data_IF_869432078958
#
_entry.id   IF_869432078958
#
_cell.length_a   1.000
_cell.length_b   1.000
_cell.length_c   1.000
_cell.angle_alpha   90.00
_cell.angle_beta   90.00
_cell.angle_gamma   90.00
#
_symmetry.space_group_name_H-M   'P 1'
#
loop_
_entity.id
_entity.type
_entity.pdbx_description
1 polymer ?
#
# COMPACT_ATOMS: atom_id res chain seq x y z
N UNK A 1 -12.92 2.39 13.80
CA UNK A 1 -12.94 2.04 12.77
C UNK A 1 -13.40 0.84 13.10
N UNK A 2 -14.29 -0.01 11.62
CA UNK A 2 -14.29 -1.00 11.30
C UNK A 2 -13.77 -1.92 10.94
N UNK A 3 -13.66 -3.27 10.88
CA UNK A 3 -12.90 -4.54 10.31
C UNK A 3 -13.89 -4.13 8.65
N UNK A 4 -12.65 -4.95 7.54
CA UNK A 4 -13.12 -4.90 6.40
C UNK A 4 -13.71 -6.15 6.15
N UNK A 5 -14.59 -6.18 5.81
CA UNK A 5 -15.45 -8.11 5.38
C UNK A 5 -15.19 -8.32 3.78
N UNK A 6 -14.61 -8.98 3.18
CA UNK A 6 -14.67 -9.30 1.91
C UNK A 6 -16.06 -10.83 1.84
N UNK A 7 -16.96 -10.46 1.26
CA UNK A 7 -17.98 -11.79 1.20
C UNK A 7 -18.13 -12.28 0.30
N UNK A 8 -18.09 -13.48 0.17
CA UNK A 8 -18.61 -14.39 -1.24
C UNK A 8 -17.91 -13.91 -2.56
N UNK A 9 -16.24 -13.01 -2.64
CA UNK A 9 -16.43 -12.24 -3.68
C UNK A 9 -15.88 -13.12 -4.40
N UNK A 10 -16.22 -13.08 -5.94
CA UNK A 10 -15.99 -14.03 -7.53
C UNK A 10 -14.94 -12.56 -8.42
N UNK A 11 -14.46 -12.79 -8.77
CA UNK A 11 -13.84 -12.29 -10.26
C UNK A 11 -13.11 -13.31 -11.24
N UNK A 12 -13.81 -12.42 -12.22
CA UNK A 12 -12.46 -13.26 -13.73
C UNK A 12 -12.36 -12.44 -14.55
N UNK A 13 -11.61 -12.70 -15.36
CA UNK A 13 -10.85 -11.97 -16.57
C UNK A 13 -11.34 -12.90 -17.85
N UNK A 14 -12.21 -12.83 -18.49
CA UNK A 14 -12.59 -13.66 -19.51
C UNK A 14 -12.94 -14.96 -19.20
N UNK A 15 -12.65 -15.71 -19.49
CA UNK A 15 -12.85 -17.45 -19.29
C UNK A 15 -11.84 -17.38 -17.56
N UNK A 16 -11.00 -16.92 -17.29
CA UNK A 16 -10.07 -17.15 -15.92
C UNK A 16 -10.34 -16.89 -15.01
N UNK A 17 -11.06 -17.44 -13.95
CA UNK A 17 -11.50 -17.26 -12.64
C UNK A 17 -10.56 -16.93 -11.71
N UNK A 18 -10.36 -15.80 -11.44
CA UNK A 18 -9.08 -15.65 -10.92
C UNK A 18 -9.61 -15.90 -8.79
N UNK A 19 -10.80 -15.17 -8.64
CA UNK A 19 -11.62 -15.78 -7.09
C UNK A 19 -12.51 -16.12 -7.23
N UNK A 20 -12.90 -16.92 -6.35
CA UNK A 20 -14.25 -18.09 -6.44
C UNK A 20 -14.63 -18.02 -4.91
N UNK A 21 -15.97 -17.54 -4.74
CA UNK A 21 -16.34 -17.77 -3.80
C UNK A 21 -15.84 -17.37 -2.73
N UNK A 22 -14.75 -16.22 -2.59
CA UNK A 22 -13.58 -16.00 -1.27
C UNK A 22 -14.31 -14.92 -0.57
N UNK A 23 -14.19 -15.11 0.93
CA UNK A 23 -14.37 -14.78 1.87
C UNK A 23 -13.09 -14.68 3.07
N UNK A 24 -13.23 -13.71 3.36
CA UNK A 24 -12.53 -12.88 4.70
C UNK A 24 -12.58 -11.70 5.72
N UNK A 25 -11.78 -11.94 6.22
CA UNK A 25 -12.24 -10.23 7.41
C UNK A 25 -10.66 -9.88 7.36
N UNK A 26 -10.32 -8.54 7.34
CA UNK A 26 -9.82 -7.93 7.92
C UNK A 26 -9.74 -7.33 9.47
N UNK A 27 -9.43 -7.15 10.63
CA UNK A 27 -9.34 -6.53 11.63
C UNK A 27 -8.69 -4.80 11.26
N UNK A 28 -9.45 -4.39 12.06
CA UNK A 28 -9.34 -2.74 12.56
C UNK A 28 -8.21 -2.75 13.18
N UNK A 29 -7.56 -1.76 13.02
CA UNK A 29 -5.94 -1.60 13.30
C UNK A 29 -5.24 -2.69 13.53
N UNK A 30 -5.07 -3.77 12.56
CA UNK A 30 -4.21 -4.75 12.29
C UNK A 30 -3.17 -4.57 10.98
N UNK A 31 -2.23 -5.68 10.75
CA UNK A 31 -1.89 -5.24 9.82
C UNK A 31 -1.67 -6.88 9.23
N UNK A 32 -2.04 -7.35 7.94
CA UNK A 32 -2.13 -7.87 7.33
C UNK A 32 -1.47 -8.30 6.09
N UNK A 33 -0.75 -8.89 5.71
CA UNK A 33 -0.26 -9.76 4.66
C UNK A 33 -0.58 -10.82 3.89
N UNK A 34 -1.02 -10.34 2.24
CA UNK A 34 -1.90 -11.30 1.61
C UNK A 34 -0.66 -11.89 0.92
N UNK A 35 -0.17 -13.51 0.84
CA UNK A 35 0.74 -14.47 0.69
C UNK A 35 -0.27 -14.95 -1.06
N UNK A 36 0.82 -15.89 -1.46
CA UNK A 36 0.04 -16.53 -2.72
C UNK A 36 1.21 -16.53 -3.63
N UNK A 37 0.81 -17.92 -4.47
CA UNK A 37 1.68 -18.27 -5.58
C UNK A 37 1.13 -16.79 -6.89
N UNK A 38 2.32 -16.76 -7.38
CA UNK A 38 2.18 -15.41 -8.64
C UNK A 38 0.87 -16.00 -9.27
N UNK A 39 -0.34 -15.20 -9.35
CA UNK A 39 -1.57 -15.26 -10.41
C UNK A 39 -2.61 -15.55 -9.56
N UNK A 40 -2.45 -16.34 -8.21
CA UNK A 40 -3.66 -16.24 -7.53
C UNK A 40 -4.03 -15.22 -7.13
N UNK A 41 -4.48 -14.14 -7.46
CA UNK A 41 -5.29 -13.33 -7.28
C UNK A 41 -5.17 -12.10 -6.18
N UNK A 42 -3.71 -11.52 -5.50
CA UNK A 42 -3.71 -10.76 -4.74
C UNK A 42 -4.03 -9.68 -5.40
N UNK A 43 -2.94 -8.89 -6.14
CA UNK A 43 -3.61 -7.67 -6.59
C UNK A 43 -5.42 -7.81 -7.08
N UNK A 44 -5.51 -8.80 -7.37
CA UNK A 44 -7.75 -8.38 -7.92
C UNK A 44 -8.19 -8.23 -6.48
N UNK A 45 -7.42 -8.92 -5.59
CA UNK A 45 -8.47 -8.76 -3.90
C UNK A 45 -7.97 -7.31 -3.62
N UNK A 46 -6.86 -7.16 -3.37
CA UNK A 46 -6.51 -5.83 -3.19
C UNK A 46 -7.37 -4.49 -3.84
N UNK A 47 -7.54 -4.90 -4.94
CA UNK A 47 -8.37 -3.87 -6.21
C UNK A 47 -9.28 -3.85 -6.07
N UNK A 48 -10.20 -5.05 -5.53
CA UNK A 48 -11.57 -5.26 -4.85
C UNK A 48 -12.04 -4.70 -3.91
N UNK A 49 -10.87 -4.98 -2.81
CA UNK A 49 -10.98 -4.28 -1.58
C UNK A 49 -11.01 -2.56 -1.96
N UNK A 50 -10.06 -1.99 -2.76
CA UNK A 50 -9.97 -0.73 -2.93
C UNK A 50 -11.24 -0.11 -3.80
N UNK A 51 -11.73 -0.88 -3.87
CA UNK A 51 -13.12 -0.31 -4.68
C UNK A 51 -13.08 -0.13 -6.20
N UNK A 52 -11.36 -0.49 -7.02
CA UNK A 52 -11.17 -0.22 -7.98
C UNK A 52 -11.27 -1.57 -9.36
N UNK A 53 -11.80 -2.26 -8.94
CA UNK A 53 -12.52 -3.26 -9.26
C UNK A 53 -13.69 -3.78 -8.55
N UNK A 54 -14.95 -3.80 -9.60
CA UNK A 54 -16.19 -4.21 -9.30
C UNK A 54 -16.14 -5.56 -9.05
N UNK A 55 -16.54 -6.51 -8.34
CA UNK A 55 -16.27 -7.84 -8.27
C UNK A 55 -17.46 -8.81 -9.14
N UNK A 56 -17.48 -9.72 -9.88
CA UNK A 56 -19.04 -10.70 -10.80
C UNK A 56 -19.97 -10.99 -9.63
N UNK A 57 -19.42 -11.28 -8.17
CA UNK A 57 -20.48 -11.50 -6.98
C UNK A 57 -19.68 -11.16 -6.27
N UNK A 58 -20.83 -11.29 -4.90
CA UNK A 58 -20.27 -11.07 -3.56
C UNK A 58 -19.84 -9.37 -3.40
N UNK A 59 -19.36 -9.23 -1.99
CA UNK A 59 -19.30 -7.08 -1.82
C UNK A 59 -17.96 -7.34 -0.85
N UNK A 60 -17.25 -6.01 -0.81
CA UNK A 60 -16.57 -5.62 0.18
C UNK A 60 -17.38 -4.57 1.06
N UNK A 61 -17.52 -4.90 2.33
CA UNK A 61 -18.19 -3.92 3.76
C UNK A 61 -17.33 -3.51 4.57
N UNK A 62 -17.43 -2.20 5.40
CA UNK A 62 -16.41 -1.60 5.49
C UNK A 62 -15.36 -1.27 5.56
N UNK A 63 -15.12 -0.86 3.85
CA UNK A 63 -14.58 0.12 3.38
C UNK A 63 -14.38 1.23 3.96
N UNK A 64 -13.30 2.16 3.99
CA UNK A 64 -13.29 3.37 4.63
C UNK A 64 -13.76 4.00 3.22
N UNK A 65 -14.51 6.15 3.14
CA UNK A 65 -14.46 6.35 1.79
C UNK A 65 -12.76 6.78 1.65
N UNK A 66 -12.31 7.04 2.75
CA UNK A 66 -10.59 7.56 2.80
C UNK A 66 -9.75 6.77 3.14
N UNK A 67 -8.96 6.39 1.90
CA UNK A 67 -7.75 5.49 2.48
C UNK A 67 -6.85 5.76 1.41
N UNK A 68 -5.75 5.33 1.14
CA UNK A 68 -4.63 5.45 0.90
C UNK A 68 -3.77 4.29 0.16
N UNK A 69 -3.44 4.08 -0.79
CA UNK A 69 -2.59 3.18 -1.74
C UNK A 69 -1.52 2.86 -2.26
N UNK A 70 -0.46 1.93 -2.15
CA UNK A 70 0.89 2.23 -2.67
C UNK A 70 0.31 1.03 -3.34
N UNK A 71 0.74 1.66 -4.89
CA UNK A 71 0.33 0.77 -6.09
C UNK A 71 1.57 -0.20 -6.74
N UNK A 72 1.49 -1.39 -7.13
CA UNK A 72 3.14 -2.53 -7.92
C UNK A 72 3.57 -1.36 -8.56
N UNK A 73 3.07 -0.27 -9.28
CA UNK A 73 3.75 0.79 -10.24
C UNK A 73 3.68 1.95 -9.24
N UNK A 74 4.77 2.64 -9.22
CA UNK A 74 5.03 3.85 -8.17
C UNK A 74 3.65 5.42 -8.53
N UNK A 75 3.23 5.06 -9.82
CA UNK A 75 2.67 6.33 -10.21
C UNK A 75 2.47 7.42 -9.76
N UNK A 76 4.19 8.02 -9.84
CA UNK A 76 4.37 9.14 -9.54
C UNK A 76 4.33 10.35 -10.80
N UNK A 77 4.36 11.65 -10.64
CA UNK A 77 3.98 12.88 -11.48
C UNK A 77 5.37 12.69 -11.95
N UNK A 78 5.72 12.17 -12.84
CA UNK A 78 7.62 12.36 -13.26
C UNK A 78 7.98 13.63 -13.29
N UNK A 79 7.05 14.38 -14.34
CA UNK A 79 7.91 16.19 -14.90
C UNK A 79 7.84 17.07 -13.01
N UNK A 80 7.05 16.12 -11.99
CA UNK A 80 6.83 16.88 -10.92
C UNK A 80 7.80 16.72 -9.66
N UNK A 81 8.42 17.88 -8.76
CA UNK A 81 9.47 17.64 -8.00
C UNK A 81 8.74 16.17 -7.09
N UNK A 82 9.94 15.82 -6.16
CA UNK A 82 9.37 14.92 -5.01
C UNK A 82 8.65 15.61 -4.45
N UNK A 83 8.70 16.58 -3.51
CA UNK A 83 7.68 17.60 -2.86
C UNK A 83 6.51 17.97 -3.26
N UNK A 84 6.24 18.04 -4.80
CA UNK A 84 5.02 18.35 -5.54
C UNK A 84 4.40 16.90 -4.84
N UNK A 85 5.03 16.07 -5.77
CA UNK A 85 4.31 14.63 -5.94
C UNK A 85 3.50 14.29 -4.35
N UNK A 86 4.34 14.39 -3.47
CA UNK A 86 3.97 14.14 -1.76
C UNK A 86 2.44 15.65 -1.37
N UNK A 87 2.97 16.94 -2.11
CA UNK A 87 2.13 17.12 -1.87
C UNK A 87 0.12 17.29 -2.35
N UNK A 88 0.17 16.59 -3.46
CA UNK A 88 -1.02 16.04 -4.61
C UNK A 88 -2.20 15.37 -3.26
N UNK A 89 -1.15 14.69 -2.03
CA UNK A 89 -2.05 14.13 -1.59
C UNK A 89 -2.21 14.39 0.08
N UNK A 90 -1.62 15.27 0.60
CA UNK A 90 -0.85 15.73 2.06
C UNK A 90 -2.37 16.43 1.79
N UNK A 91 -3.24 16.54 3.07
CA UNK A 91 -3.80 17.69 3.30
C UNK A 91 -3.10 19.07 3.76
N UNK A 92 -4.02 20.28 3.58
CA UNK A 92 -3.01 21.43 3.69
C UNK A 92 -1.71 21.27 5.40
N UNK A 93 -2.47 20.71 6.13
CA UNK A 93 -1.91 20.61 7.92
C UNK A 93 -0.96 19.62 7.46
N UNK A 94 -0.47 18.45 6.58
CA UNK A 94 -0.07 17.75 6.90
C UNK A 94 1.23 17.96 5.85
N UNK A 95 1.23 18.96 4.86
CA UNK A 95 2.38 19.41 4.46
C UNK A 95 3.73 19.76 5.36
N UNK A 96 3.63 20.24 6.04
CA UNK A 96 4.74 20.41 7.27
C UNK A 96 5.30 19.05 7.88
N UNK A 97 4.89 18.03 7.41
CA UNK A 97 5.26 16.49 7.60
C UNK A 97 6.39 16.02 6.68
N UNK A 98 6.26 16.54 4.95
CA UNK A 98 7.09 16.29 4.46
C UNK A 98 8.66 16.26 3.98
N UNK A 99 9.27 16.92 5.05
CA UNK A 99 10.65 17.24 5.56
C UNK A 99 10.73 15.39 6.19
N UNK A 100 9.74 15.35 7.06
CA UNK A 100 10.13 13.98 8.02
C UNK A 100 10.03 12.68 8.13
N UNK A 101 8.72 12.66 6.66
CA UNK A 101 8.65 11.45 5.93
C UNK A 101 9.64 11.54 4.99
N UNK A 102 9.90 12.30 4.27
CA UNK A 102 11.18 12.41 3.56
C UNK A 102 12.40 11.82 4.33
N UNK A 103 12.63 12.20 5.52
CA UNK A 103 14.03 11.89 6.16
C UNK A 103 13.74 10.25 6.69
N UNK A 104 12.57 9.80 6.93
CA UNK A 104 11.99 8.64 7.63
C UNK A 104 12.37 7.54 6.30
N UNK A 105 12.27 8.34 4.93
CA UNK A 105 12.35 7.02 3.73
C UNK A 105 13.74 7.12 3.15
N UNK A 106 14.52 7.97 4.34
CA UNK A 106 15.86 8.46 3.75
C UNK A 106 16.34 9.30 2.05
N UNK A 107 15.54 9.82 2.23
CA UNK A 107 15.14 10.66 1.12
C UNK A 107 15.34 12.20 1.45
N UNK A 108 16.76 12.29 2.45
CA UNK A 108 17.00 13.85 2.87
C UNK A 108 17.33 14.81 1.66
N UNK A 109 16.88 16.21 1.78
CA UNK A 109 17.45 16.74 0.85
C UNK A 109 16.76 16.74 -0.94
N UNK A 110 16.05 15.48 -0.94
CA UNK A 110 15.16 15.22 -2.38
C UNK A 110 13.89 15.82 -2.98
N UNK A 111 13.46 16.88 -1.65
CA UNK A 111 12.02 17.44 -1.90
C UNK A 111 12.36 18.45 -3.43
N UNK A 112 13.41 18.81 -3.50
CA UNK A 112 12.97 19.86 -5.07
C UNK A 112 13.91 19.05 -6.16
N UNK A 113 13.82 17.88 -6.08
CA UNK A 113 14.48 16.85 -7.21
C UNK A 113 13.36 16.28 -8.10
N UNK A 114 13.15 16.54 -9.39
CA UNK A 114 12.33 16.26 -10.10
C UNK A 114 12.52 14.21 -10.21
N UNK A 115 11.06 14.09 -10.41
CA UNK A 115 10.96 12.24 -10.27
C UNK A 115 12.07 11.75 -11.03
N UNK A 116 12.01 12.47 -12.68
CA UNK A 116 12.85 11.76 -13.55
C UNK A 116 14.53 11.64 -12.92
N UNK A 117 15.02 12.21 -11.82
CA UNK A 117 16.39 12.43 -11.74
C UNK A 117 16.28 10.69 -10.18
N UNK A 118 15.59 10.28 -9.76
CA UNK A 118 15.66 8.93 -9.16
C UNK A 118 16.11 7.64 -9.54
N UNK A 119 16.74 7.35 -9.18
CA UNK A 119 16.57 6.09 -8.61
C UNK A 119 15.08 4.99 -8.99
N UNK A 120 14.68 4.26 -9.23
CA UNK A 120 13.75 3.21 -9.14
C UNK A 120 13.12 3.29 -7.58
N UNK A 121 14.24 2.36 -6.87
CA UNK A 121 14.38 2.46 -5.07
C UNK A 121 14.05 3.75 -4.69
N UNK A 122 14.48 4.89 -5.11
CA UNK A 122 14.22 6.15 -4.64
C UNK A 122 12.43 6.53 -5.13
N UNK A 123 11.81 6.25 -6.10
CA UNK A 123 10.79 6.22 -7.22
C UNK A 123 9.77 5.89 -5.97
N UNK A 124 10.32 4.55 -5.52
CA UNK A 124 9.14 3.47 -4.89
C UNK A 124 9.32 3.99 -3.44
N UNK A 125 10.39 4.55 -2.72
CA UNK A 125 10.35 5.43 -0.92
C UNK A 125 9.61 7.34 -1.53
N UNK A 126 9.58 7.16 -2.37
CA UNK A 126 8.42 8.46 -2.61
C UNK A 126 6.79 8.22 -2.99
N UNK A 127 6.52 7.31 -3.48
CA UNK A 127 5.61 6.50 -3.63
C UNK A 127 4.82 5.74 -2.16
N UNK A 128 5.63 5.23 -1.05
CA UNK A 128 5.30 4.94 0.09
C UNK A 128 5.33 6.19 0.54
N UNK A 129 6.02 7.17 0.81
CA UNK A 129 6.21 8.80 1.32
C UNK A 129 4.83 9.45 1.25
N UNK A 130 4.53 9.25 0.02
CA UNK A 130 2.96 10.12 -0.57
C UNK A 130 1.90 8.94 0.29
N UNK A 131 1.58 7.63 0.20
CA UNK A 131 0.65 6.79 1.46
C UNK A 131 0.55 7.19 2.29
N UNK A 132 1.61 7.34 3.37
CA UNK A 132 1.82 7.64 4.47
C UNK A 132 1.07 9.28 4.92
N UNK A 133 1.47 10.53 3.71
CA UNK A 133 0.99 11.84 4.24
C UNK A 133 -0.41 11.51 3.41
N UNK A 134 -1.22 10.81 2.96
CA UNK A 134 -2.52 11.03 3.18
C UNK A 134 -3.49 10.28 3.79
N UNK A 135 -4.80 11.01 3.95
CA UNK A 135 -5.17 10.96 4.59
C UNK A 135 -6.22 9.59 4.70
N UNK A 136 -6.95 8.92 5.84
CA UNK A 136 -7.14 7.65 5.59
C UNK A 136 -7.00 6.75 6.88
N UNK A 137 -7.39 5.57 7.48
CA UNK A 137 -7.21 4.77 8.34
C UNK A 137 -6.67 3.16 7.62
N UNK A 138 -7.16 3.67 6.51
CA UNK A 138 -6.67 2.65 5.74
C UNK A 138 -5.50 2.62 4.81
N UNK A 139 -4.41 1.83 5.03
CA UNK A 139 -3.25 1.84 3.88
C UNK A 139 -3.25 0.23 3.20
N UNK A 140 -3.21 0.33 1.97
CA UNK A 140 -3.49 -0.63 0.96
C UNK A 140 -1.78 -0.86 0.63
N UNK A 141 -1.02 -1.76 0.36
CA UNK A 141 -0.07 -1.94 -0.70
C UNK A 141 0.18 -3.07 -1.52
N UNK A 142 0.63 -2.83 -2.14
CA UNK A 142 0.89 -3.90 -3.37
C UNK A 142 2.42 -4.10 -3.95
N UNK A 143 3.30 -4.98 -3.16
CA UNK A 143 4.61 -5.34 -3.01
C UNK A 143 5.53 -4.22 -2.98
N UNK A 144 4.96 -3.54 -1.88
CA UNK A 144 5.39 -1.90 -1.42
C UNK A 144 7.35 -2.04 -1.41
N UNK A 145 7.80 -3.23 -0.84
CA UNK A 145 9.52 -3.00 -0.81
C UNK A 145 10.14 -3.77 -2.08
N UNK A 146 9.22 -4.14 -2.94
CA UNK A 146 9.74 -4.60 -4.05
C UNK A 146 11.46 -3.87 -4.72
N UNK A 147 12.40 -4.73 -5.31
CA UNK A 147 13.30 -4.01 -5.94
C UNK A 147 14.27 -3.00 -4.70
N UNK A 148 14.36 -2.89 -3.22
CA UNK A 148 14.74 -2.44 -2.02
C UNK A 148 15.93 -3.54 -2.06
N UNK A 149 16.91 -2.63 -1.82
CA UNK A 149 17.92 -3.86 -0.90
C UNK A 149 17.81 -3.96 0.53
N UNK A 150 18.29 -5.27 1.25
CA UNK A 150 17.79 -5.35 2.15
C UNK A 150 18.51 -4.13 3.44
N UNK A 151 18.97 -3.54 3.44
CA UNK A 151 19.44 -2.18 4.70
C UNK A 151 18.18 -1.72 4.13
N UNK A 152 17.84 -0.59 3.37
CA UNK A 152 16.89 0.59 2.69
C UNK A 152 15.75 -0.37 2.82
N UNK A 153 15.35 -1.69 2.49
CA UNK A 153 13.94 -2.62 3.24
C UNK A 153 13.85 -2.65 4.41
N UNK A 154 14.68 -2.69 5.16
CA UNK A 154 14.31 -2.48 6.80
C UNK A 154 13.53 -0.59 7.65
N UNK A 155 14.89 -0.29 7.28
CA UNK A 155 14.29 0.68 7.36
C UNK A 155 13.40 1.71 7.17
N UNK A 156 12.81 1.50 5.71
CA UNK A 156 11.24 1.58 4.98
C UNK A 156 10.29 0.96 5.96
N UNK A 157 10.98 0.09 6.24
CA UNK A 157 9.52 -0.80 7.00
C UNK A 157 9.34 -0.42 8.58
N UNK A 158 10.77 -0.21 9.42
CA UNK A 158 10.34 0.15 10.74
C UNK A 158 9.45 1.68 10.50
N UNK A 159 9.98 2.77 9.18
CA UNK A 159 9.44 4.14 9.01
C UNK A 159 7.75 3.99 8.92
N UNK A 160 7.37 2.72 8.02
CA UNK A 160 5.96 2.63 7.18
C UNK A 160 5.22 2.34 8.51
N UNK A 161 5.66 1.17 9.55
CA UNK A 161 4.89 0.92 11.06
C UNK A 161 4.77 2.15 11.30
N UNK A 162 5.84 3.02 11.88
CA UNK A 162 5.98 4.12 12.95
C UNK A 162 4.77 4.84 12.11
N UNK A 163 4.49 5.31 10.90
CA UNK A 163 3.46 6.15 10.27
C UNK A 163 1.86 5.59 10.38
N UNK A 164 1.92 4.60 10.46
CA UNK A 164 1.18 3.78 10.30
C UNK A 164 0.38 2.96 11.73
N UNK A 165 0.59 3.56 12.69
CA UNK A 165 0.23 3.01 14.26
C UNK A 165 -1.27 3.04 14.50
N UNK A 166 -1.67 1.94 14.77
CA UNK A 166 -3.44 2.44 14.93
C UNK A 166 -4.22 2.39 14.01
N UNK A 167 -3.75 2.29 12.68
CA UNK A 167 -4.13 2.39 11.32
C UNK A 167 -4.26 0.54 10.84
N UNK A 168 -5.21 0.05 10.01
CA UNK A 168 -5.70 -1.02 9.16
C UNK A 168 -4.40 -0.98 8.18
N UNK A 169 -3.73 -2.11 8.22
CA UNK A 169 -2.75 -2.57 7.19
C UNK A 169 -2.89 -2.85 6.19
N UNK A 170 -3.08 -3.07 4.86
CA UNK A 170 -2.90 -4.96 4.06
C UNK A 170 -1.96 -4.36 3.18
N UNK A 171 -1.38 -5.41 3.27
CA UNK A 171 -0.25 -5.21 1.81
C UNK A 171 0.37 -7.03 1.37
N UNK A 172 0.21 -7.26 -0.26
CA UNK A 172 0.38 -7.93 -0.83
C UNK A 172 1.75 -8.32 -0.91
N UNK A 173 2.47 -9.20 -0.44
CA UNK A 173 3.87 -9.29 -0.45
C UNK A 173 4.32 -11.46 -1.08
N UNK A 174 5.31 -11.27 -1.44
CA UNK A 174 6.06 -12.94 -1.60
C UNK A 174 7.06 -12.98 -0.83
N UNK A 175 7.36 -11.93 -0.10
CA UNK A 175 8.64 -12.22 0.41
C UNK A 175 7.76 -12.57 2.10
N UNK A 176 8.44 -13.60 2.78
CA UNK A 176 7.89 -13.94 4.04
C UNK A 176 8.58 -13.69 4.95
N UNK A 177 10.03 -13.03 5.09
CA UNK A 177 10.66 -11.98 5.77
C UNK A 177 10.02 -10.79 5.87
N UNK A 178 8.97 -10.43 5.12
CA UNK A 178 8.40 -9.04 5.30
C UNK A 178 7.46 -8.58 6.52
N UNK A 179 6.16 -10.14 6.62
CA UNK A 179 5.55 -9.98 7.44
C UNK A 179 6.12 -9.99 8.90
N UNK A 180 6.78 -10.55 9.71
CA UNK A 180 6.94 -10.51 10.99
C UNK A 180 8.27 -9.22 11.10
N UNK A 181 8.75 -8.60 9.88
CA UNK A 181 9.27 -6.89 9.98
C UNK A 181 8.29 -6.07 10.08
N UNK A 182 7.39 -6.20 9.23
CA UNK A 182 5.85 -5.56 9.33
C UNK A 182 4.45 -5.65 10.51
N UNK A 183 5.20 -6.79 11.54
CA UNK A 183 4.54 -7.15 12.53
C UNK A 183 2.28 -7.38 11.97
N UNK A 184 2.65 -8.25 10.65
CA UNK A 184 1.39 -8.81 9.69
C UNK A 184 1.30 -9.95 10.60
N UNK A 185 -0.14 -10.36 10.03
CA UNK A 185 -0.75 -11.51 10.17
C UNK A 185 -1.21 -12.43 8.80
N UNK A 186 -0.59 -13.77 8.50
CA UNK A 186 -0.52 -14.13 6.92
C UNK A 186 -2.45 -14.48 6.60
N UNK A 187 -2.62 -13.72 5.29
CA UNK A 187 -3.81 -14.32 4.70
C UNK A 187 -2.85 -14.96 3.92
N UNK A 188 -3.54 -16.60 3.40
CA UNK A 188 -3.00 -17.42 2.22
C UNK A 188 -4.15 -17.34 1.49
N UNK A 189 -3.55 -16.88 0.06
CA UNK A 189 -4.65 -16.61 -1.26
C UNK A 189 -4.07 -18.29 -1.87
#
# INVERSE_FOLDING_TARGET
MNEIAVRNVSVSYGENHVLTNFSTVFPAGRCTAIMGPSGCGKTTLLSVIAGLRVPDAGEVIGMPQQFTMVFQEDRLCEDFTVAANLRLVAARIRTAEIPMVLAAMGLVDLGSKRVTELSGGMKRRVAIARALLGEGDVLLMDEPFKGLDAETKGEVIRAVQKWTEGKTVIFVTHDSGEVPEMKGEVLQL
#
